data_IF_101082316649
#
_entry.id   IF_101082316649
#
_cell.length_a   1.000
_cell.length_b   1.000
_cell.length_c   1.000
_cell.angle_alpha   90.00
_cell.angle_beta   90.00
_cell.angle_gamma   90.00
#
_symmetry.space_group_name_H-M   'P 1'
#
loop_
_entity.id
_entity.type
_entity.pdbx_description
1 polymer ?
#
# COMPACT_ATOMS: atom_id res chain seq x y z
N UNK A 1 -8.78 -39.96 59.40
CA UNK A 1 -7.76 -39.55 58.27
C UNK A 1 -6.40 -38.81 58.25
N UNK A 2 -5.74 -39.12 59.38
CA UNK A 2 -4.45 -39.01 59.22
C UNK A 2 -3.59 -38.99 58.01
N UNK A 3 -2.83 -37.27 57.87
CA UNK A 3 -1.12 -37.30 58.35
C UNK A 3 -0.34 -38.24 58.06
N UNK A 4 0.68 -37.36 57.17
CA UNK A 4 1.96 -37.53 57.04
C UNK A 4 2.80 -38.78 57.10
N UNK A 5 3.75 -38.93 55.89
CA UNK A 5 4.89 -39.42 55.55
C UNK A 5 5.53 -38.95 54.81
N UNK A 6 6.67 -38.39 55.03
CA UNK A 6 8.10 -38.32 54.66
C UNK A 6 9.10 -39.25 54.66
N UNK A 7 9.55 -39.46 53.21
CA UNK A 7 10.68 -40.59 52.64
C UNK A 7 11.66 -39.66 52.39
N UNK A 8 12.84 -39.44 53.05
CA UNK A 8 13.65 -38.98 52.55
C UNK A 8 14.22 -39.87 51.77
N UNK A 9 15.29 -39.44 50.31
CA UNK A 9 16.61 -39.40 49.91
C UNK A 9 17.69 -38.83 49.73
N UNK A 10 18.12 -38.13 50.77
CA UNK A 10 19.94 -38.19 50.71
C UNK A 10 20.91 -38.82 49.70
N UNK A 11 21.05 -38.72 48.64
CA UNK A 11 22.43 -39.10 47.88
C UNK A 11 23.25 -38.43 47.11
N UNK A 12 24.13 -38.51 47.36
CA UNK A 12 25.52 -38.20 46.67
C UNK A 12 25.74 -37.06 45.83
N UNK A 13 26.76 -35.77 46.28
CA UNK A 13 27.51 -35.17 45.78
C UNK A 13 28.76 -36.09 45.02
N UNK A 14 28.51 -36.33 44.08
CA UNK A 14 30.45 -36.70 42.67
C UNK A 14 30.01 -35.65 41.52
N UNK A 15 30.40 -34.78 41.73
CA UNK A 15 31.79 -34.25 41.18
C UNK A 15 32.44 -34.85 40.31
N UNK A 16 31.92 -35.47 38.94
CA UNK A 16 32.67 -36.06 38.01
C UNK A 16 33.22 -35.09 37.13
N UNK A 17 34.60 -34.94 37.08
CA UNK A 17 35.44 -33.91 36.06
C UNK A 17 35.17 -34.57 34.50
N UNK A 18 35.95 -33.82 33.96
CA UNK A 18 36.48 -34.42 32.96
C UNK A 18 36.28 -35.80 31.83
N UNK A 19 35.40 -34.95 30.32
CA UNK A 19 35.22 -35.55 29.44
C UNK A 19 35.60 -34.59 27.75
N UNK A 20 36.33 -33.72 28.59
CA UNK A 20 37.08 -33.02 27.33
C UNK A 20 38.37 -34.23 26.82
N UNK A 21 37.88 -34.79 25.43
CA UNK A 21 38.48 -34.80 24.18
C UNK A 21 37.76 -36.49 23.44
N UNK A 22 36.52 -35.83 22.92
CA UNK A 22 35.96 -36.70 21.82
C UNK A 22 36.41 -35.77 20.99
N UNK A 23 38.14 -35.97 20.00
CA UNK A 23 38.31 -36.01 19.21
C UNK A 23 37.22 -36.85 18.25
N UNK A 24 36.02 -35.68 17.38
CA UNK A 24 35.57 -36.88 16.53
C UNK A 24 36.20 -36.40 15.54
N UNK A 25 37.06 -37.81 15.17
CA UNK A 25 37.74 -37.54 13.71
C UNK A 25 36.89 -37.11 12.10
N UNK A 26 37.25 -36.22 11.76
CA UNK A 26 36.03 -36.02 10.83
C UNK A 26 35.71 -37.04 9.33
N UNK A 27 34.55 -37.53 9.95
CA UNK A 27 33.67 -38.32 9.01
C UNK A 27 33.78 -37.49 7.53
N UNK A 28 34.33 -38.48 6.55
CA UNK A 28 34.59 -37.45 5.14
C UNK A 28 32.60 -37.39 4.74
N UNK A 29 32.86 -36.46 4.51
CA UNK A 29 31.28 -36.03 4.31
C UNK A 29 31.05 -36.84 2.83
N UNK A 30 29.35 -36.81 2.10
CA UNK A 30 29.28 -37.30 0.93
C UNK A 30 29.25 -36.17 -0.10
N UNK A 31 29.96 -36.67 -1.27
CA UNK A 31 30.03 -35.61 -2.03
C UNK A 31 28.95 -34.76 -2.37
N UNK A 32 27.54 -35.38 -2.47
CA UNK A 32 26.48 -34.43 -2.12
C UNK A 32 26.43 -33.38 -1.06
N UNK A 33 27.08 -33.62 0.09
CA UNK A 33 27.36 -32.61 1.47
C UNK A 33 28.30 -31.29 1.17
N UNK A 34 29.10 -32.22 0.42
CA UNK A 34 30.15 -31.36 0.30
C UNK A 34 30.21 -30.22 -0.98
N UNK A 35 29.47 -30.93 -1.71
CA UNK A 35 29.04 -29.58 -2.82
C UNK A 35 27.78 -28.94 -2.13
N UNK A 36 26.72 -29.18 -1.56
CA UNK A 36 26.08 -27.89 -0.56
C UNK A 36 26.95 -27.57 0.07
N UNK A 37 27.93 -27.69 1.12
CA UNK A 37 29.08 -26.84 1.84
C UNK A 37 29.14 -25.80 0.78
N UNK A 38 29.97 -26.30 -0.10
CA UNK A 38 30.70 -25.50 -0.99
C UNK A 38 29.67 -24.46 -1.19
N UNK A 39 28.37 -24.66 -1.59
CA UNK A 39 27.82 -23.44 -2.28
C UNK A 39 27.48 -22.75 -1.37
N UNK A 40 27.06 -22.87 0.27
CA UNK A 40 26.64 -22.27 1.75
C UNK A 40 27.68 -21.04 1.63
N UNK A 41 29.37 -21.67 1.57
CA UNK A 41 30.10 -20.87 1.52
C UNK A 41 30.52 -19.59 0.69
N UNK A 42 30.47 -20.11 -0.64
CA UNK A 42 30.24 -19.24 -1.66
C UNK A 42 29.28 -17.93 -1.50
N UNK A 43 27.96 -18.37 -1.21
CA UNK A 43 27.11 -17.56 -0.46
C UNK A 43 27.32 -16.55 0.56
N UNK A 44 27.88 -17.29 1.98
CA UNK A 44 28.04 -16.16 2.63
C UNK A 44 29.47 -15.56 2.36
N UNK A 45 30.06 -16.13 1.24
CA UNK A 45 31.46 -14.87 0.66
C UNK A 45 30.76 -14.01 -0.07
N UNK A 46 30.01 -13.90 -0.83
CA UNK A 46 28.85 -12.87 -1.34
C UNK A 46 28.29 -12.06 -0.90
N UNK A 47 27.88 -12.27 0.35
CA UNK A 47 27.45 -11.80 1.00
C UNK A 47 27.94 -10.62 2.28
N UNK A 48 29.23 -11.17 2.31
CA UNK A 48 30.46 -10.76 3.29
C UNK A 48 30.76 -9.70 2.04
N UNK A 49 30.73 -9.82 0.93
CA UNK A 49 31.46 -8.81 0.00
C UNK A 49 30.40 -7.60 -0.62
N UNK A 50 29.22 -7.72 -0.65
CA UNK A 50 28.09 -7.24 -1.29
C UNK A 50 27.34 -6.60 -0.45
N UNK A 51 27.41 -7.40 1.22
CA UNK A 51 26.13 -6.40 2.02
C UNK A 51 26.62 -5.41 2.79
N UNK A 52 27.98 -5.85 3.49
CA UNK A 52 28.44 -5.11 3.99
C UNK A 52 28.97 -3.72 3.37
N UNK A 53 28.57 -2.65 4.11
CA UNK A 53 29.14 -1.22 3.24
C UNK A 53 29.98 -0.40 4.60
N UNK A 54 31.14 -0.46 4.11
CA UNK A 54 31.74 0.50 5.71
C UNK A 54 31.52 1.84 5.64
N UNK A 55 31.18 2.17 4.50
CA UNK A 55 29.86 3.72 4.72
C UNK A 55 29.02 3.68 5.30
N UNK A 56 28.21 2.54 5.57
CA UNK A 56 27.03 2.59 5.96
C UNK A 56 26.65 1.48 7.14
N UNK A 57 27.08 2.38 8.53
CA UNK A 57 27.20 1.65 9.76
C UNK A 57 26.13 0.59 10.04
N UNK A 58 24.95 0.92 9.61
CA UNK A 58 23.64 -0.11 9.32
C UNK A 58 23.37 -1.38 8.93
N UNK A 59 24.83 -1.16 7.53
CA UNK A 59 24.77 -2.34 7.29
C UNK A 59 25.51 -3.56 7.90
N UNK A 60 26.05 -3.41 8.29
CA UNK A 60 27.33 -3.82 9.31
C UNK A 60 26.41 -5.26 10.66
N UNK A 61 25.09 -4.91 10.86
CA UNK A 61 24.35 -5.63 11.77
C UNK A 61 23.43 -5.96 10.93
N UNK A 62 23.71 -6.58 9.56
CA UNK A 62 22.57 -7.14 8.21
C UNK A 62 23.26 -9.07 8.17
N UNK A 63 24.19 -9.02 8.11
CA UNK A 63 25.06 -10.16 8.08
C UNK A 63 26.37 -10.55 9.18
N UNK A 64 26.16 -11.30 9.83
CA UNK A 64 27.28 -11.94 10.85
C UNK A 64 28.66 -12.51 10.90
N UNK A 65 30.04 -12.13 11.22
CA UNK A 65 30.74 -12.09 10.46
C UNK A 65 31.55 -13.66 9.87
N UNK A 66 30.53 -14.93 10.53
CA UNK A 66 30.67 -15.92 9.34
C UNK A 66 30.18 -16.09 8.19
N UNK A 67 29.24 -14.74 7.42
CA UNK A 67 28.77 -14.20 6.49
C UNK A 67 27.13 -14.97 6.29
N UNK A 68 26.74 -15.43 7.51
CA UNK A 68 25.06 -16.23 7.64
C UNK A 68 24.00 -14.66 7.84
N UNK A 69 23.43 -14.70 7.33
CA UNK A 69 22.01 -13.48 7.76
C UNK A 69 21.66 -13.72 9.29
N UNK A 70 21.43 -12.33 9.16
CA UNK A 70 21.01 -12.08 10.69
C UNK A 70 19.64 -11.90 10.71
N UNK A 71 18.97 -13.03 10.81
CA UNK A 71 17.56 -13.08 10.81
C UNK A 71 16.48 -12.06 11.37
N UNK A 72 17.46 -11.93 13.15
CA UNK A 72 16.46 -10.76 13.62
C UNK A 72 16.55 -9.33 13.72
N UNK A 73 17.03 -9.11 12.14
CA UNK A 73 17.19 -7.74 11.76
C UNK A 73 16.27 -7.39 11.13
N UNK A 74 15.77 -8.53 10.21
CA UNK A 74 14.32 -8.41 9.31
C UNK A 74 13.10 -8.72 10.13
N UNK A 75 13.45 -9.25 11.45
CA UNK A 75 12.26 -9.14 11.97
C UNK A 75 11.66 -7.53 12.90
N UNK A 76 10.33 -7.22 12.80
CA UNK A 76 10.16 -6.32 13.42
C UNK A 76 10.32 -6.22 15.07
N UNK A 77 10.81 -5.13 15.24
CA UNK A 77 11.45 -4.63 16.70
C UNK A 77 10.15 -5.72 17.74
N UNK A 78 10.52 -5.84 19.02
CA UNK A 78 9.97 -6.82 20.22
C UNK A 78 9.23 -5.80 20.91
N UNK A 79 7.60 -5.80 19.93
CA UNK A 79 6.78 -4.65 20.67
C UNK A 79 6.49 -3.97 19.63
N UNK A 80 6.84 -4.01 17.91
CA UNK A 80 6.15 -3.44 17.11
C UNK A 80 4.73 -3.81 17.14
N UNK A 81 3.94 -3.19 17.49
CA UNK A 81 1.94 -3.27 17.36
C UNK A 81 1.81 -2.95 15.83
N UNK A 82 1.67 -3.62 14.88
CA UNK A 82 1.37 -2.88 13.50
C UNK A 82 0.28 -2.38 13.66
N UNK A 83 0.17 -0.74 13.53
CA UNK A 83 -1.17 -0.85 13.42
C UNK A 83 -1.84 -0.60 12.62
N UNK A 84 -3.01 -1.07 12.63
CA UNK A 84 -4.21 -1.32 12.33
C UNK A 84 -4.31 -1.04 10.80
N UNK A 85 -3.76 -1.48 9.93
CA UNK A 85 -4.26 -0.92 8.04
C UNK A 85 -5.00 -0.47 8.15
N UNK A 86 -5.99 0.98 8.27
CA UNK A 86 -6.81 1.85 8.38
C UNK A 86 -7.11 1.65 6.73
N UNK A 87 -8.74 1.05 7.19
CA UNK A 87 -9.53 0.67 5.79
C UNK A 87 -10.57 1.95 5.83
N UNK A 88 -10.26 1.93 4.18
CA UNK A 88 -11.10 3.07 3.65
C UNK A 88 -12.38 2.59 3.79
N UNK A 89 -13.56 3.17 4.28
CA UNK A 89 -14.92 2.39 3.81
C UNK A 89 -16.20 3.53 3.52
N UNK A 90 -17.09 3.02 2.82
CA UNK A 90 -18.44 3.97 2.63
C UNK A 90 -18.22 5.08 3.63
N UNK A 91 -18.40 5.05 4.88
CA UNK A 91 -18.24 6.52 6.05
C UNK A 91 -17.26 7.56 5.24
N UNK A 92 -16.13 7.04 5.07
CA UNK A 92 -14.94 7.82 4.62
C UNK A 92 -15.22 8.81 3.13
N UNK A 93 -15.61 8.20 1.87
CA UNK A 93 -16.26 7.63 0.65
C UNK A 93 -17.11 9.10 1.01
N UNK A 94 -18.14 8.61 1.76
CA UNK A 94 -19.56 9.84 2.11
C UNK A 94 -18.73 11.55 2.48
N UNK A 95 -17.75 11.39 2.96
CA UNK A 95 -17.30 12.44 4.05
C UNK A 95 -16.46 13.17 2.95
N UNK A 96 -15.66 12.31 2.04
CA UNK A 96 -15.08 12.97 0.90
C UNK A 96 -15.82 13.41 0.01
N UNK A 97 -16.99 12.88 -0.46
CA UNK A 97 -17.89 13.73 -1.17
C UNK A 97 -18.23 14.67 -0.78
N UNK A 98 -18.97 14.79 0.63
CA UNK A 98 -18.74 16.15 1.04
C UNK A 98 -17.83 16.81 1.15
N UNK A 99 -16.93 16.84 1.81
CA UNK A 99 -16.07 17.73 1.68
C UNK A 99 -15.55 18.31 0.19
N UNK A 100 -16.13 17.41 -1.28
CA UNK A 100 -15.68 17.72 -2.09
C UNK A 100 -16.79 19.10 -3.04
N UNK A 101 -18.24 18.49 -2.02
CA UNK A 101 -19.31 19.38 -2.19
C UNK A 101 -19.20 20.84 -1.57
N UNK A 102 -17.96 21.14 -0.43
CA UNK A 102 -18.12 22.23 0.01
C UNK A 102 -16.97 23.06 -0.08
N UNK A 103 -15.97 21.95 -0.38
CA UNK A 103 -14.54 23.26 -0.46
C UNK A 103 -14.21 23.01 -2.27
N UNK A 104 -14.65 21.63 -2.31
CA UNK A 104 -14.04 21.44 -4.04
C UNK A 104 -12.79 20.87 -4.23
N UNK A 105 -12.77 19.90 -5.49
CA UNK A 105 -11.82 19.23 -5.83
C UNK A 105 -10.23 20.04 -5.75
N UNK A 106 -9.22 19.64 -5.11
CA UNK A 106 -7.81 20.29 -5.38
C UNK A 106 -7.89 20.97 -3.08
N UNK A 107 -8.71 20.98 -2.96
CA UNK A 107 -8.51 21.68 -1.41
C UNK A 107 -8.65 20.42 -0.57
N UNK A 108 -7.71 19.65 -0.42
CA UNK A 108 -7.71 18.46 0.43
C UNK A 108 -7.11 18.17 1.80
N UNK A 109 -6.80 19.59 1.53
CA UNK A 109 -5.89 20.20 2.86
C UNK A 109 -7.01 20.93 4.28
N UNK A 110 -8.10 20.99 3.43
CA UNK A 110 -9.20 21.82 3.94
C UNK A 110 -10.28 20.37 4.31
N UNK A 111 -10.37 19.36 3.45
CA UNK A 111 -11.26 18.34 3.75
C UNK A 111 -10.43 16.85 4.69
N UNK A 112 -9.30 17.20 4.81
CA UNK A 112 -8.39 16.69 5.65
C UNK A 112 -8.58 17.29 6.95
N UNK A 113 -8.61 18.33 7.54
CA UNK A 113 -8.79 19.20 8.36
C UNK A 113 -9.79 18.93 9.20
N UNK A 114 -11.20 19.07 8.32
CA UNK A 114 -12.62 18.80 8.81
C UNK A 114 -13.02 18.18 8.56
N UNK A 115 -12.87 17.33 7.89
CA UNK A 115 -13.75 15.62 7.86
C UNK A 115 -13.21 14.54 7.73
N UNK A 116 -12.00 14.54 7.61
CA UNK A 116 -10.94 13.20 7.20
C UNK A 116 -9.74 13.84 8.04
N UNK A 117 -9.38 14.05 9.13
CA UNK A 117 -7.74 14.18 9.66
C UNK A 117 -6.87 13.32 9.86
N UNK A 118 -7.46 12.28 9.27
CA UNK A 118 -6.82 11.11 9.78
C UNK A 118 -5.93 10.57 8.25
N UNK A 119 -6.43 10.71 7.33
CA UNK A 119 -6.37 10.81 5.70
C UNK A 119 -5.41 12.32 5.52
N UNK A 120 -4.04 11.38 4.78
CA UNK A 120 -3.10 12.65 4.22
C UNK A 120 -4.13 13.49 3.26
N UNK A 121 -3.54 14.15 2.52
CA UNK A 121 -3.96 15.22 1.48
C UNK A 121 -3.71 14.45 0.29
N UNK A 122 -2.85 13.73 -0.08
CA UNK A 122 -2.52 12.93 -0.84
C UNK A 122 -3.18 11.15 -0.93
N UNK A 123 -3.56 10.79 0.01
CA UNK A 123 -4.69 9.68 0.16
C UNK A 123 -6.06 10.53 -0.57
N UNK A 124 -6.09 11.31 0.17
CA UNK A 124 -7.49 12.29 -0.39
C UNK A 124 -7.61 12.24 -2.19
N UNK A 125 -6.42 12.63 -1.84
CA UNK A 125 -6.35 12.66 -3.77
C UNK A 125 -6.55 11.64 -4.99
N UNK A 126 -5.92 10.57 -3.97
CA UNK A 126 -6.18 9.43 -4.47
C UNK A 126 -7.30 8.36 -4.75
N UNK A 127 -7.79 8.99 -4.12
CA UNK A 127 -9.49 8.21 -3.48
C UNK A 127 -10.19 9.15 -4.23
N UNK A 128 -9.89 10.76 -4.16
CA UNK A 128 -10.60 11.17 -5.46
C UNK A 128 -10.53 11.31 -6.81
N UNK A 129 -9.32 11.13 -7.06
CA UNK A 129 -8.90 10.04 -8.50
C UNK A 129 -9.89 8.89 -9.14
N UNK A 130 -10.07 8.14 -8.25
CA UNK A 130 -10.92 7.21 -8.15
C UNK A 130 -12.36 6.94 -8.37
N UNK A 131 -12.61 8.20 -7.85
CA UNK A 131 -14.43 8.18 -7.13
C UNK A 131 -14.96 9.51 -8.39
N UNK A 132 -13.88 9.54 -8.91
CA UNK A 132 -14.32 10.43 -10.50
C UNK A 132 -13.64 9.56 -11.69
N UNK A 133 -13.21 9.03 -11.35
CA UNK A 133 -12.92 8.19 -12.64
C UNK A 133 -11.69 8.63 -13.89
N UNK A 134 -10.76 9.83 -12.68
CA UNK A 134 -9.98 10.21 -13.66
C UNK A 134 -8.68 10.36 -12.97
N UNK A 135 -7.68 10.10 -13.37
CA UNK A 135 -5.81 10.20 -12.80
C UNK A 135 -5.75 11.75 -13.11
N UNK A 136 -5.73 12.22 -13.90
CA UNK A 136 -5.65 13.80 -13.68
C UNK A 136 -6.68 15.19 -13.11
N UNK A 137 -6.57 15.14 -12.01
CA UNK A 137 -7.89 16.46 -11.03
C UNK A 137 -7.54 17.51 -11.62
N UNK A 138 -6.34 18.03 -12.61
CA UNK A 138 -6.02 19.82 -12.99
C UNK A 138 -7.69 20.31 -13.34
N UNK A 139 -8.02 19.46 -14.49
CA UNK A 139 -9.49 20.50 -15.20
C UNK A 139 -10.65 20.50 -13.64
N UNK A 140 -10.06 19.86 -12.52
CA UNK A 140 -11.28 19.51 -11.78
C UNK A 140 -11.07 20.94 -10.36
N UNK A 141 -9.83 21.47 -10.52
CA UNK A 141 -9.27 22.34 -9.78
C UNK A 141 -10.38 23.49 -8.91
N UNK A 142 -11.32 23.11 -7.98
CA UNK A 142 -11.97 24.12 -7.51
C UNK A 142 -13.17 23.61 -7.85
N UNK A 143 -13.71 22.51 -8.80
CA UNK A 143 -14.54 22.01 -9.15
C UNK A 143 -15.44 21.69 -7.81
N UNK A 144 -16.71 21.96 -7.76
CA UNK A 144 -17.50 21.24 -6.52
C UNK A 144 -19.20 20.58 -7.06
N UNK A 145 -19.02 19.51 -6.99
CA UNK A 145 -20.41 18.51 -7.15
C UNK A 145 -20.73 17.33 -5.96
N UNK A 146 -22.38 17.25 -6.06
CA UNK A 146 -22.55 15.97 -4.93
C UNK A 146 -22.33 14.67 -5.75
N UNK A 147 -22.86 13.64 -4.86
CA UNK A 147 -22.84 12.16 -5.71
C UNK A 147 -23.27 11.86 -7.08
N UNK A 148 -24.66 12.83 -7.14
CA UNK A 148 -24.99 12.67 -8.58
C UNK A 148 -23.62 12.82 -9.46
N UNK A 149 -23.57 14.80 -9.56
CA UNK A 149 -22.48 15.16 -10.35
C UNK A 149 -21.14 14.47 -10.27
N UNK A 150 -20.50 13.35 -9.24
CA UNK A 150 -19.63 13.11 -9.16
C UNK A 150 -19.74 11.70 -10.14
N UNK A 151 -20.95 10.65 -10.07
CA UNK A 151 -21.04 9.90 -10.58
C UNK A 151 -21.62 10.16 -12.02
N UNK A 152 -21.76 11.45 -12.33
CA UNK A 152 -22.09 11.84 -14.02
C UNK A 152 -20.99 11.81 -14.77
N UNK A 153 -19.76 12.52 -13.98
CA UNK A 153 -18.33 12.37 -14.44
C UNK A 153 -17.43 11.44 -14.43
N UNK A 154 -17.87 10.47 -13.52
CA UNK A 154 -17.31 8.90 -13.30
C UNK A 154 -17.36 8.50 -15.25
N UNK A 155 -18.62 8.22 -14.89
CA UNK A 155 -19.37 7.76 -16.71
C UNK A 155 -18.96 8.05 -17.30
N UNK A 156 -19.12 9.36 -17.85
CA UNK A 156 -18.71 10.43 -19.06
C UNK A 156 -16.85 9.82 -19.14
N UNK A 157 -16.36 9.81 -18.09
CA UNK A 157 -14.70 9.99 -18.12
C UNK A 157 -14.47 8.55 -18.72
N UNK A 158 -15.41 7.39 -18.04
CA UNK A 158 -15.58 5.84 -18.73
C UNK A 158 -15.81 5.76 -19.88
N UNK A 159 -16.37 6.67 -20.31
CA UNK A 159 -17.29 6.28 -21.61
C UNK A 159 -15.62 6.95 -22.67
N UNK A 160 -15.09 7.86 -22.28
CA UNK A 160 -14.13 8.64 -23.53
C UNK A 160 -12.80 7.54 -23.49
N UNK A 161 -12.98 7.32 -21.78
CA UNK A 161 -11.39 6.03 -21.72
C UNK A 161 -11.57 4.78 -22.50
N UNK A 162 -13.05 4.48 -22.69
CA UNK A 162 -13.19 3.11 -23.10
C UNK A 162 -13.25 3.63 -24.93
N UNK A 163 -13.79 5.07 -24.99
CA UNK A 163 -13.83 5.01 -26.67
C UNK A 163 -12.12 4.96 -27.35
N UNK A 164 -11.09 5.36 -26.71
CA UNK A 164 -9.67 5.70 -26.82
C UNK A 164 -8.84 4.91 -26.48
N UNK A 165 -9.15 3.70 -25.56
CA UNK A 165 -8.25 2.64 -24.83
C UNK A 165 -7.68 3.07 -23.81
N UNK A 166 -7.66 4.29 -23.61
CA UNK A 166 -7.43 4.87 -21.68
C UNK A 166 -8.11 4.77 -20.81
N UNK A 167 -9.02 4.24 -20.60
CA UNK A 167 -9.52 3.27 -19.37
C UNK A 167 -8.73 2.21 -19.15
N UNK A 168 -8.05 2.76 -17.70
CA UNK A 168 -7.27 1.82 -16.78
C UNK A 168 -7.77 1.82 -15.84
N UNK A 169 -7.18 0.45 -15.02
CA UNK A 169 -7.74 0.21 -13.50
C UNK A 169 -8.80 1.09 -12.55
N UNK A 170 -9.80 1.40 -13.61
CA UNK A 170 -10.86 2.48 -13.13
C UNK A 170 -10.68 3.72 -13.36
N UNK A 171 -9.50 4.45 -14.01
CA UNK A 171 -9.50 5.78 -14.05
C UNK A 171 -9.23 5.72 -15.55
N UNK A 172 -9.58 7.15 -16.48
CA UNK A 172 -9.18 7.86 -17.73
C UNK A 172 -7.63 8.34 -17.51
N UNK A 173 -7.20 7.62 -18.16
CA UNK A 173 -5.41 7.92 -18.27
C UNK A 173 -5.14 9.16 -19.26
N UNK A 174 -4.05 9.74 -19.84
CA UNK A 174 -3.67 10.72 -20.31
C UNK A 174 -3.60 9.58 -22.03
N UNK A 175 -3.75 10.06 -23.11
CA UNK A 175 -3.24 9.65 -24.02
C UNK A 175 -2.27 10.38 -24.86
N UNK A 176 -1.07 9.97 -25.74
CA UNK A 176 -0.39 10.14 -26.39
C UNK A 176 -0.39 11.35 -27.41
N UNK A 177 -1.65 10.81 -27.92
CA UNK A 177 -1.97 11.84 -28.97
C UNK A 177 -3.02 13.29 -28.79
N UNK A 178 -3.37 13.05 -27.06
CA UNK A 178 -4.03 14.40 -27.20
C UNK A 178 -5.37 14.19 -27.35
N UNK A 179 -6.51 13.02 -27.75
CA UNK A 179 -7.48 13.23 -28.35
C UNK A 179 -8.62 13.37 -27.27
N UNK A 180 -7.94 12.51 -25.95
CA UNK A 180 -8.60 12.57 -24.65
C UNK A 180 -8.53 13.92 -24.41
N UNK A 181 -8.03 14.98 -24.35
CA UNK A 181 -7.78 15.96 -23.44
C UNK A 181 -8.84 17.20 -24.39
N UNK A 182 -9.06 16.45 -26.09
CA UNK A 182 -9.65 17.28 -27.01
C UNK A 182 -11.16 17.26 -26.77
N UNK A 183 -11.48 15.76 -26.45
CA UNK A 183 -12.44 15.46 -26.50
C UNK A 183 -12.94 16.35 -24.85
N UNK A 184 -12.20 16.09 -24.12
CA UNK A 184 -12.70 16.47 -21.96
C UNK A 184 -13.11 18.64 -22.66
N UNK A 185 -12.42 18.89 -23.29
CA UNK A 185 -12.61 20.30 -23.58
C UNK A 185 -13.45 20.47 -24.42
N UNK A 186 -13.65 20.07 -25.55
CA UNK A 186 -15.05 20.11 -26.12
C UNK A 186 -16.25 19.74 -25.68
N UNK A 187 -16.34 19.20 -24.68
CA UNK A 187 -17.64 18.76 -24.27
C UNK A 187 -17.89 19.85 -23.06
N UNK A 188 -16.50 20.51 -22.56
CA UNK A 188 -16.96 21.18 -21.45
C UNK A 188 -17.18 22.36 -21.86
N UNK A 189 -17.15 22.90 -23.10
CA UNK A 189 -17.70 24.29 -23.58
C UNK A 189 -19.20 24.10 -24.00
N UNK A 190 -19.62 23.05 -24.21
CA UNK A 190 -21.06 23.68 -24.31
C UNK A 190 -21.90 23.00 -22.50
N UNK A 191 -22.33 24.46 -22.68
CA UNK A 191 -23.10 24.12 -21.28
C UNK A 191 -24.68 23.62 -21.95
N UNK A 192 -25.06 22.70 -20.73
CA UNK A 192 -26.26 21.90 -20.88
C UNK A 192 -27.94 22.74 -20.80
N UNK A 193 -27.68 24.11 -21.58
CA UNK A 193 -28.39 24.85 -21.69
C UNK A 193 -29.09 25.40 -23.51
N UNK A 194 -30.08 24.13 -24.46
CA UNK A 194 -30.30 24.27 -25.11
C UNK A 194 -31.53 23.24 -25.40
N UNK A 195 -32.26 22.64 -24.57
CA UNK A 195 -34.07 22.12 -24.75
C UNK A 195 -34.79 22.86 -23.77
N UNK A 196 -35.44 23.78 -24.19
CA UNK A 196 -36.69 24.60 -24.48
C UNK A 196 -36.85 24.55 -25.46
N UNK A 197 -37.83 23.80 -26.21
CA UNK A 197 -38.35 24.00 -27.36
C UNK A 197 -39.76 23.70 -26.48
N UNK A 198 -40.30 25.35 -26.10
CA UNK A 198 -41.79 25.68 -26.15
C UNK A 198 -42.44 25.26 -27.31
N UNK A 199 -43.07 24.12 -27.23
CA UNK A 199 -44.16 24.38 -28.51
C UNK A 199 -45.49 24.91 -27.90
N UNK A 200 -45.53 26.13 -27.67
CA UNK A 200 -46.70 26.93 -27.60
C UNK A 200 -46.81 27.33 -28.98
N UNK A 201 -47.78 26.22 -30.14
CA UNK A 201 -47.92 27.26 -31.14
C UNK A 201 -49.81 26.66 -30.98
N UNK A 202 -50.13 27.93 -30.91
CA UNK A 202 -51.87 28.51 -31.14
C UNK A 202 -52.69 27.91 -31.85
N UNK A 203 -53.54 26.81 -31.22
CA UNK A 203 -55.24 27.09 -32.25
C UNK A 203 -55.93 27.55 -31.26
N UNK A 204 -55.87 28.92 -31.68
CA UNK A 204 -57.33 29.38 -31.37
C UNK A 204 -57.67 29.62 -32.86
N UNK A 205 -58.57 29.12 -33.63
CA UNK A 205 -59.88 29.62 -34.37
C UNK A 205 -61.31 28.96 -34.74
N UNK A 206 -62.11 30.37 -34.17
CA UNK A 206 -63.59 29.81 -34.86
C UNK A 206 -64.56 29.06 -33.76
#
# INVERSE_FOLDING_TARGET
MAIDSLQDTEDDRTNDQNDESRESSPTPLSPEEQAQKERHDWINQIRLKFCIRPEFEVTKNIIHPDGRLNQEYFHPPKGYKPEDARKWTETEKQLLIKGIEEHGIGNFGLISKESLPKWSTNDLRVKCIRLIGRQNLQLYRGWKGNADDITREYERNKEIGLKYGTWKQGVLVYDDDGMVEKELLATAATPADSMSMEEDEDMATD
#
